data_IF_968323431679
#
_entry.id   IF_968323431679
#
_cell.length_a   1.000
_cell.length_b   1.000
_cell.length_c   1.000
_cell.angle_alpha   90.00
_cell.angle_beta   90.00
_cell.angle_gamma   90.00
#
_symmetry.space_group_name_H-M   'P 1'
#
loop_
_entity.id
_entity.type
_entity.pdbx_description
1 polymer ?
#
# COMPACT_ATOMS: atom_id res chain seq x y z
N UNK A 1 2.31 4.01 -22.71
CA UNK A 1 1.72 4.08 -22.29
C UNK A 1 0.08 5.54 -21.90
N UNK A 2 -0.63 5.06 -21.87
CA UNK A 2 -1.90 6.46 -22.02
C UNK A 2 -1.97 7.08 -20.58
N UNK A 3 -1.74 8.42 -21.05
CA UNK A 3 -2.15 9.21 -19.89
C UNK A 3 -3.17 8.62 -18.86
N UNK A 4 -2.90 8.47 -17.43
CA UNK A 4 -3.88 8.27 -16.44
C UNK A 4 -5.14 9.30 -16.68
N UNK A 5 -6.03 8.77 -16.99
CA UNK A 5 -7.69 9.72 -17.01
C UNK A 5 -7.56 10.95 -15.72
N UNK A 6 -7.16 12.24 -16.44
CA UNK A 6 -7.22 13.11 -14.83
C UNK A 6 -8.06 12.92 -13.71
N UNK A 7 -9.96 12.59 -13.90
CA UNK A 7 -10.81 11.99 -13.09
C UNK A 7 -9.93 10.92 -12.13
N UNK A 8 -9.26 10.06 -13.36
CA UNK A 8 -8.96 9.19 -11.91
C UNK A 8 -7.76 9.24 -11.08
N UNK A 9 -7.06 10.13 -11.63
CA UNK A 9 -6.00 10.43 -10.48
C UNK A 9 -6.85 11.64 -9.40
N UNK A 10 -7.48 11.63 -9.99
CA UNK A 10 -8.26 12.89 -8.45
C UNK A 10 -8.79 11.56 -7.64
N UNK A 11 -9.67 10.43 -8.12
CA UNK A 11 -9.83 9.66 -7.69
C UNK A 11 -8.84 8.86 -6.45
N UNK A 12 -7.78 8.66 -7.04
CA UNK A 12 -6.86 7.96 -6.24
C UNK A 12 -6.19 8.47 -5.47
N UNK A 13 -6.60 9.81 -5.16
CA UNK A 13 -5.68 11.28 -4.30
C UNK A 13 -6.67 11.20 -3.26
N UNK A 14 -7.73 11.33 -3.60
CA UNK A 14 -8.82 11.11 -2.36
C UNK A 14 -9.43 10.12 -1.90
N UNK A 15 -8.81 8.79 -2.42
CA UNK A 15 -8.78 7.51 -2.10
C UNK A 15 -7.60 7.36 -1.00
N UNK A 16 -6.50 8.27 -1.20
CA UNK A 16 -5.22 8.21 -0.36
C UNK A 16 -4.09 7.38 -1.12
N UNK A 17 -4.52 7.00 -2.14
CA UNK A 17 -3.45 5.97 -2.98
C UNK A 17 -1.91 6.87 -3.57
N UNK A 18 -2.92 8.46 -3.57
CA UNK A 18 -1.73 9.37 -4.08
C UNK A 18 -1.28 10.28 -3.03
N UNK A 19 -0.21 10.60 -3.30
CA UNK A 19 0.39 11.89 -2.29
C UNK A 19 -0.81 13.11 -2.53
N UNK A 20 -1.13 14.19 -1.43
CA UNK A 20 -2.01 14.90 -1.70
C UNK A 20 -1.66 15.96 -2.11
N UNK A 21 -0.27 16.37 -2.32
CA UNK A 21 0.36 16.62 -3.90
C UNK A 21 1.57 16.71 -4.33
N UNK A 22 2.74 16.87 -4.75
CA UNK A 22 3.85 16.78 -5.44
C UNK A 22 4.93 16.96 -4.06
N UNK A 23 4.76 18.04 -3.84
CA UNK A 23 5.33 18.70 -2.14
C UNK A 23 5.57 18.06 -1.22
N UNK A 24 4.51 17.22 -0.92
CA UNK A 24 4.54 16.18 0.33
C UNK A 24 5.37 14.75 -0.32
N UNK A 25 5.25 14.57 -1.13
CA UNK A 25 5.89 13.05 -1.89
C UNK A 25 7.67 13.60 -1.70
N UNK A 26 7.78 15.12 -3.19
CA UNK A 26 9.40 15.33 -2.58
C UNK A 26 10.11 15.49 -1.60
N UNK A 27 9.01 16.06 -0.05
CA UNK A 27 9.69 16.29 0.86
C UNK A 27 9.74 14.94 1.57
N UNK A 28 8.99 13.84 1.67
CA UNK A 28 8.94 12.40 1.96
C UNK A 28 10.58 11.90 1.75
N UNK A 29 10.02 12.05 0.16
CA UNK A 29 11.64 11.22 -0.62
C UNK A 29 12.95 12.18 0.25
N UNK A 30 12.68 13.41 0.19
CA UNK A 30 14.11 14.02 0.06
C UNK A 30 14.73 13.10 1.60
N UNK A 31 13.19 13.45 2.54
CA UNK A 31 13.60 12.97 4.27
C UNK A 31 14.80 11.35 4.09
N UNK A 32 13.64 10.68 3.69
CA UNK A 32 14.46 9.24 3.52
C UNK A 32 15.58 8.76 2.94
N UNK A 33 15.61 10.08 1.60
CA UNK A 33 17.34 9.84 1.19
C UNK A 33 18.53 10.52 1.91
N UNK A 34 17.54 11.35 2.70
CA UNK A 34 18.72 12.24 3.83
C UNK A 34 19.41 11.13 4.90
N UNK A 35 18.20 10.51 5.48
CA UNK A 35 18.48 9.18 6.42
C UNK A 35 18.89 8.48 5.83
N UNK A 36 18.87 7.65 4.87
CA UNK A 36 19.76 6.59 4.27
C UNK A 36 21.28 7.06 4.32
N UNK A 37 21.50 7.75 3.65
CA UNK A 37 22.86 8.65 3.82
C UNK A 37 23.69 8.50 4.58
N UNK A 38 22.48 8.92 5.85
CA UNK A 38 23.74 8.75 7.35
C UNK A 38 23.75 7.35 8.26
N UNK A 39 22.90 6.83 7.12
CA UNK A 39 22.80 5.05 7.77
C UNK A 39 23.90 4.15 6.82
N UNK A 40 25.10 4.14 7.43
CA UNK A 40 25.44 2.85 6.34
C UNK A 40 24.96 1.24 7.02
N UNK A 41 23.88 1.39 6.28
CA UNK A 41 23.14 0.30 7.20
C UNK A 41 23.07 -1.16 5.85
N UNK A 42 23.61 -2.18 6.76
CA UNK A 42 23.79 -3.24 5.90
C UNK A 42 22.24 -3.27 5.40
N UNK A 43 21.83 -4.26 4.06
CA UNK A 43 21.06 -4.48 3.43
C UNK A 43 20.26 -5.68 4.24
N UNK A 44 19.00 -5.81 4.50
CA UNK A 44 18.25 -7.04 4.92
C UNK A 44 18.85 -8.04 4.02
N UNK A 45 18.21 -9.24 4.45
CA UNK A 45 18.52 -10.13 3.62
C UNK A 45 17.40 -10.50 2.29
N UNK A 46 16.47 -10.10 2.20
CA UNK A 46 15.47 -10.40 0.81
C UNK A 46 15.66 -8.73 0.23
N UNK A 47 16.38 -7.80 0.45
CA UNK A 47 17.00 -6.71 -0.32
C UNK A 47 18.03 -7.15 -0.70
N UNK A 48 19.26 -7.85 -0.15
CA UNK A 48 20.41 -8.51 -0.86
C UNK A 48 20.10 -9.17 -1.71
N UNK A 49 19.32 -10.21 -1.86
CA UNK A 49 18.55 -11.12 -2.43
C UNK A 49 18.23 -10.06 -3.58
N UNK A 50 17.83 -9.11 -3.44
CA UNK A 50 16.83 -8.57 -5.14
C UNK A 50 18.56 -7.98 -5.60
N UNK A 51 19.01 -7.68 -4.83
CA UNK A 51 19.92 -6.57 -5.44
C UNK A 51 20.73 -7.62 -6.40
N UNK A 52 21.37 -9.05 -6.03
CA UNK A 52 21.77 -9.95 -6.65
C UNK A 52 21.18 -10.87 -7.55
N UNK A 53 19.71 -10.79 -7.42
CA UNK A 53 19.19 -11.10 -8.54
C UNK A 53 19.17 -9.81 -9.56
N UNK A 54 18.98 -8.48 -9.65
CA UNK A 54 18.92 -7.28 -10.43
C UNK A 54 20.65 -7.73 -11.27
N UNK A 55 21.74 -7.99 -10.60
CA UNK A 55 23.27 -7.60 -10.76
C UNK A 55 23.82 -9.14 -11.68
N UNK A 56 23.27 -9.83 -11.47
CA UNK A 56 23.30 -11.59 -11.97
C UNK A 56 22.48 -12.10 -13.02
N UNK A 57 21.00 -11.46 -13.07
CA UNK A 57 20.49 -11.25 -14.43
C UNK A 57 20.22 -10.70 -15.74
N UNK A 58 20.79 -10.79 -16.68
CA UNK A 58 21.20 -9.89 -17.78
C UNK A 58 19.81 -9.03 -17.85
N UNK A 59 18.72 -9.69 -18.15
CA UNK A 59 17.61 -9.08 -18.30
C UNK A 59 16.65 -8.50 -17.13
N UNK A 60 17.21 -8.67 -15.92
CA UNK A 60 16.78 -8.11 -15.02
C UNK A 60 17.31 -6.63 -14.80
N UNK A 61 18.89 -6.91 -14.89
CA UNK A 61 19.61 -5.69 -14.76
C UNK A 61 19.63 -4.83 -15.44
N UNK A 62 19.11 -5.25 -17.32
CA UNK A 62 18.48 -4.10 -18.28
C UNK A 62 17.68 -3.68 -18.10
N UNK A 63 16.62 -4.20 -17.58
CA UNK A 63 14.91 -3.85 -16.78
C UNK A 63 15.30 -2.99 -15.93
N UNK A 64 16.20 -2.97 -14.54
CA UNK A 64 16.16 -2.16 -13.22
C UNK A 64 17.09 -0.80 -14.07
N UNK A 65 17.46 -1.29 -15.04
CA UNK A 65 18.63 0.41 -15.04
C UNK A 65 17.72 0.94 -16.52
N UNK A 66 17.10 0.79 -17.46
CA UNK A 66 15.68 1.05 -18.52
C UNK A 66 15.00 2.04 -17.89
N UNK A 67 14.49 1.55 -16.51
CA UNK A 67 13.29 2.03 -15.63
C UNK A 67 13.27 3.29 -14.79
N UNK A 68 15.03 3.52 -15.33
CA UNK A 68 15.10 4.82 -14.27
C UNK A 68 15.96 5.78 -15.27
N UNK A 69 15.69 5.64 -16.80
CA UNK A 69 16.26 6.42 -17.76
C UNK A 69 15.33 7.78 -18.07
N UNK A 70 13.89 7.70 -17.85
CA UNK A 70 13.16 9.00 -17.95
C UNK A 70 13.47 9.07 -15.87
N UNK A 71 13.86 11.00 -15.90
CA UNK A 71 13.76 11.53 -14.37
C UNK A 71 12.49 10.90 -13.60
N UNK A 72 12.49 10.34 -12.85
CA UNK A 72 12.01 9.63 -11.15
C UNK A 72 12.08 10.89 -9.66
N UNK A 73 11.96 10.62 -9.15
CA UNK A 73 12.44 11.49 -7.90
C UNK A 73 13.08 9.90 -7.70
N UNK A 74 13.18 8.61 -7.65
CA UNK A 74 14.16 7.54 -6.93
C UNK A 74 14.77 7.57 -8.20
N UNK A 75 16.46 7.97 -8.12
CA UNK A 75 16.91 8.08 -8.97
C UNK A 75 17.66 6.45 -9.99
N UNK A 76 18.11 5.51 -9.76
CA UNK A 76 18.32 4.49 -9.78
C UNK A 76 18.19 3.09 -9.06
N UNK A 77 18.03 1.98 -9.76
CA UNK A 77 17.83 1.06 -8.29
C UNK A 77 18.37 0.89 -7.30
N UNK A 78 19.46 1.46 -7.17
CA UNK A 78 20.72 1.17 -6.17
C UNK A 78 19.50 1.78 -5.16
N UNK A 79 19.55 3.41 -5.11
CA UNK A 79 18.28 4.26 -4.38
C UNK A 79 17.40 3.61 -4.26
N UNK A 80 16.62 3.04 -4.88
CA UNK A 80 15.34 1.80 -5.00
C UNK A 80 15.96 1.08 -3.48
N UNK A 81 16.94 -0.02 -3.54
CA UNK A 81 17.19 -0.93 -2.89
C UNK A 81 17.36 0.00 -1.41
N UNK A 82 17.87 0.71 -1.21
CA UNK A 82 18.29 1.62 -0.09
C UNK A 82 16.77 2.15 0.68
N UNK A 83 15.98 2.98 -0.04
CA UNK A 83 14.61 3.14 0.12
C UNK A 83 13.65 1.91 0.82
N UNK A 84 13.98 0.99 0.18
CA UNK A 84 13.35 -0.32 0.56
C UNK A 84 13.63 -1.07 1.43
N UNK A 85 14.82 -0.59 1.92
CA UNK A 85 15.18 -1.63 2.86
C UNK A 85 15.57 -0.27 4.39
N UNK A 86 15.07 0.28 4.16
CA UNK A 86 14.43 2.00 5.32
C UNK A 86 12.96 1.62 5.81
N UNK A 87 12.31 1.26 4.38
CA UNK A 87 10.47 1.28 4.65
C UNK A 87 10.17 -0.39 5.36
N UNK A 88 11.05 -1.66 5.09
CA UNK A 88 11.19 -2.59 5.93
C UNK A 88 11.44 -2.68 7.60
N UNK A 89 11.94 -1.19 7.89
CA UNK A 89 11.72 -1.24 9.41
C UNK A 89 11.00 0.12 10.13
N UNK A 90 10.13 0.19 8.96
CA UNK A 90 9.08 1.57 9.59
C UNK A 90 7.80 1.33 9.46
N UNK A 91 6.80 1.54 10.36
CA UNK A 91 5.00 1.35 10.19
C UNK A 91 5.19 2.41 9.57
N UNK A 92 3.86 2.64 8.65
CA UNK A 92 3.16 3.65 8.29
C UNK A 92 2.46 4.72 9.23
N UNK A 93 2.97 5.87 8.93
CA UNK A 93 2.42 7.21 9.83
C UNK A 93 0.92 7.35 9.44
N UNK A 94 0.13 8.04 9.87
CA UNK A 94 -0.99 8.95 9.60
C UNK A 94 -0.73 10.29 8.77
N UNK A 95 -1.37 10.32 7.18
CA UNK A 95 -1.19 11.65 6.66
C UNK A 95 -1.32 10.95 5.23
N UNK A 96 -0.51 12.35 4.51
CA UNK A 96 -1.32 12.17 2.90
C UNK A 96 -0.14 12.02 1.81
N UNK A 97 0.57 10.74 2.51
CA UNK A 97 1.87 10.62 1.44
C UNK A 97 1.13 9.01 0.79
N UNK A 98 0.39 8.33 1.44
CA UNK A 98 -0.23 7.07 0.57
C UNK A 98 0.88 5.98 0.96
N UNK A 99 0.63 4.75 0.26
CA UNK A 99 1.67 3.85 0.88
C UNK A 99 3.15 3.37 0.09
N UNK A 100 3.97 3.67 1.26
CA UNK A 100 5.37 3.86 1.21
C UNK A 100 6.02 2.80 -0.06
N UNK A 101 5.69 1.79 -0.17
CA UNK A 101 6.56 1.14 -0.82
C UNK A 101 5.91 1.36 -2.73
N UNK A 102 4.27 1.84 -2.80
CA UNK A 102 4.51 2.59 -4.05
C UNK A 102 4.73 3.85 -4.46
N UNK A 103 4.87 4.80 -2.99
CA UNK A 103 5.31 6.05 -3.19
C UNK A 103 6.61 5.87 -3.95
N UNK A 104 7.77 4.93 -3.79
CA UNK A 104 8.90 5.00 -4.41
C UNK A 104 8.79 3.99 -5.71
N UNK A 105 8.10 3.37 -5.81
CA UNK A 105 7.86 1.85 -7.24
C UNK A 105 7.08 3.35 -8.21
N UNK A 106 6.05 3.84 -8.15
CA UNK A 106 4.91 4.31 -8.84
C UNK A 106 5.71 4.91 -10.24
N UNK A 107 7.18 5.70 -10.25
CA UNK A 107 7.72 6.48 -11.41
C UNK A 107 8.00 5.28 -12.39
N UNK A 108 9.27 4.63 -11.49
CA UNK A 108 9.83 3.50 -12.67
C UNK A 108 9.23 2.32 -13.31
N UNK A 109 7.65 1.67 -12.12
CA UNK A 109 7.26 0.46 -12.56
C UNK A 109 6.29 1.53 -13.81
N UNK A 110 5.98 2.43 -13.81
CA UNK A 110 4.79 3.12 -14.92
C UNK A 110 6.22 3.26 -16.41
N UNK A 111 6.91 2.61 -15.93
CA UNK A 111 8.10 2.52 -17.78
C UNK A 111 7.55 1.09 -18.29
N UNK A 112 7.78 1.41 -20.11
CA UNK A 112 7.80 -0.04 -20.53
C UNK A 112 8.74 -1.12 -20.19
N UNK A 113 9.77 -0.75 -19.31
CA UNK A 113 10.77 -1.87 -18.79
C UNK A 113 10.89 -2.09 -17.04
N UNK A 114 9.74 -1.27 -16.49
CA UNK A 114 9.16 -1.37 -15.19
C UNK A 114 8.28 -2.48 -15.30
N UNK A 115 7.44 -2.17 -16.69
CA UNK A 115 6.12 -3.37 -16.88
C UNK A 115 6.78 -4.72 -17.19
N UNK A 116 7.82 -4.84 -17.93
CA UNK A 116 8.18 -6.32 -18.81
C UNK A 116 8.84 -6.85 -17.07
N UNK A 117 9.82 -5.88 -16.53
CA UNK A 117 10.23 -7.00 -15.26
C UNK A 117 9.09 -6.51 -13.97
N UNK A 118 8.28 -5.92 -13.87
CA UNK A 118 7.32 -6.51 -13.07
C UNK A 118 6.09 -7.76 -13.47
N UNK A 119 6.25 -8.49 -14.74
CA UNK A 119 5.78 -9.60 -15.55
C UNK A 119 6.26 -10.73 -15.01
N UNK A 120 7.64 -10.68 -14.69
CA UNK A 120 8.80 -11.53 -14.21
C UNK A 120 8.18 -12.65 -13.31
N UNK A 121 7.63 -13.91 -13.00
CA UNK A 121 7.57 -14.55 -11.68
C UNK A 121 8.42 -14.23 -10.87
N UNK A 122 9.54 -14.67 -11.41
CA UNK A 122 11.13 -14.22 -10.08
C UNK A 122 11.21 -13.11 -9.53
N UNK A 123 10.63 -12.23 -10.20
CA UNK A 123 10.95 -11.01 -9.47
C UNK A 123 9.79 -10.52 -8.14
N UNK A 124 8.01 -11.23 -8.69
CA UNK A 124 6.96 -11.31 -8.06
C UNK A 124 7.42 -11.92 -6.83
N UNK A 125 8.36 -13.84 -6.75
CA UNK A 125 8.83 -14.06 -5.40
C UNK A 125 9.62 -13.68 -4.94
N UNK A 126 10.35 -12.28 -5.35
CA UNK A 126 11.29 -11.82 -4.94
C UNK A 126 10.17 -10.65 -3.70
N UNK A 127 9.93 -10.27 -4.44
CA UNK A 127 9.06 -9.71 -3.83
C UNK A 127 8.12 -9.76 -2.80
N UNK A 128 7.42 -10.79 -2.81
CA UNK A 128 6.93 -11.66 -1.88
C UNK A 128 7.72 -12.05 -0.52
N UNK A 129 8.64 -12.53 -0.57
CA UNK A 129 9.72 -12.35 0.92
C UNK A 129 9.84 -10.76 1.26
N UNK A 130 9.93 -10.09 0.47
CA UNK A 130 10.39 -8.70 0.86
C UNK A 130 8.87 -7.98 1.71
N UNK A 131 8.19 -8.27 1.13
CA UNK A 131 6.86 -8.00 1.59
C UNK A 131 6.11 -9.20 3.40
N UNK A 132 7.27 -10.64 3.06
CA UNK A 132 6.81 -11.12 4.18
C UNK A 132 7.92 -10.86 5.21
N UNK A 133 8.76 -10.25 4.78
CA UNK A 133 9.83 -9.39 6.35
C UNK A 133 9.09 -8.10 6.27
N UNK A 134 8.56 -7.24 5.93
CA UNK A 134 7.63 -6.24 6.02
C UNK A 134 6.65 -6.66 7.02
N UNK A 135 5.81 -7.35 6.56
CA UNK A 135 5.07 -8.06 7.50
C UNK A 135 5.21 -8.47 8.80
N UNK A 136 5.95 -9.47 8.98
CA UNK A 136 6.55 -9.92 10.31
C UNK A 136 7.09 -8.32 11.01
N UNK A 137 7.69 -7.27 10.63
CA UNK A 137 8.00 -6.52 11.00
C UNK A 137 6.47 -5.40 11.72
N UNK A 138 5.63 -5.31 10.99
CA UNK A 138 4.27 -4.82 11.29
C UNK A 138 3.33 -5.23 12.22
N UNK A 139 3.64 -6.69 12.71
CA UNK A 139 3.34 -7.36 13.48
C UNK A 139 3.85 -7.36 15.10
N UNK A 140 5.44 -7.20 14.79
CA UNK A 140 5.47 -6.61 15.93
C UNK A 140 5.68 -5.78 17.04
N UNK A 141 5.68 -6.08 18.31
CA UNK A 141 5.33 -4.34 19.37
C UNK A 141 6.56 -3.42 18.63
N UNK A 142 7.69 -3.51 18.17
CA UNK A 142 8.79 -2.36 17.60
C UNK A 142 7.84 -1.35 16.55
N UNK A 143 6.67 -2.19 15.55
CA UNK A 143 6.17 -1.18 15.09
C UNK A 143 4.77 -0.52 15.37
N UNK A 144 4.64 -0.43 16.91
CA UNK A 144 3.91 0.12 17.17
C UNK A 144 3.72 1.96 18.05
N UNK A 145 5.91 1.99 17.43
CA UNK A 145 6.19 3.40 17.65
C UNK A 145 5.40 4.67 17.33
N UNK A 146 4.17 4.00 15.68
CA UNK A 146 3.72 5.20 14.94
C UNK A 146 2.18 5.41 16.40
N UNK A 147 1.66 4.40 17.08
CA UNK A 147 0.40 4.49 17.52
C UNK A 147 0.43 5.86 19.02
N UNK A 148 0.61 6.85 18.44
CA UNK A 148 0.94 8.02 19.46
C UNK A 148 0.03 9.40 18.65
N UNK A 149 0.19 10.15 19.75
CA UNK A 149 -1.10 11.36 19.63
C UNK A 149 0.30 12.51 19.17
N UNK A 150 1.53 12.24 18.83
CA UNK A 150 2.40 13.31 18.33
C UNK A 150 1.83 13.36 16.71
N UNK A 151 2.70 14.34 15.99
CA UNK A 151 2.57 14.91 14.64
C UNK A 151 2.80 13.72 13.72
N UNK A 152 1.69 13.31 13.22
CA UNK A 152 1.94 12.17 12.19
C UNK A 152 1.41 10.46 13.05
N UNK A 153 1.18 10.79 14.17
CA UNK A 153 0.52 9.57 15.07
C UNK A 153 -0.36 9.40 14.61
N UNK A 154 -0.84 7.57 14.74
CA UNK A 154 -2.44 7.55 14.68
C UNK A 154 -3.49 7.94 15.42
N UNK A 155 -3.36 8.35 16.81
CA UNK A 155 -3.68 8.54 17.77
C UNK A 155 -3.51 10.55 17.87
N UNK A 156 -3.32 11.27 17.12
CA UNK A 156 -2.95 12.31 17.17
C UNK A 156 -4.69 13.07 16.80
N UNK A 157 -5.13 14.25 17.17
CA UNK A 157 -6.39 14.45 16.86
C UNK A 157 -7.56 14.53 15.27
N UNK A 158 -6.32 14.60 14.22
CA UNK A 158 -6.79 14.73 12.95
C UNK A 158 -6.79 13.09 12.64
N UNK A 159 -5.77 12.36 12.99
CA UNK A 159 -6.38 10.82 12.79
C UNK A 159 -7.36 10.11 13.14
N UNK A 160 -8.01 10.77 14.63
CA UNK A 160 -8.62 10.39 15.32
C UNK A 160 -10.39 10.73 14.62
N UNK A 161 -10.60 11.96 14.32
CA UNK A 161 -11.33 12.23 13.74
C UNK A 161 -11.44 11.84 12.27
N UNK A 162 -10.39 11.33 11.69
CA UNK A 162 -10.78 10.49 10.41
C UNK A 162 -11.14 9.56 10.73
N UNK A 163 -11.20 8.61 11.56
CA UNK A 163 -11.32 7.13 11.84
C UNK A 163 -13.19 7.03 12.76
N UNK A 164 -13.11 8.51 13.27
CA UNK A 164 -14.54 8.88 13.77
C UNK A 164 -15.38 8.78 12.45
N UNK A 165 -15.07 9.61 11.04
CA UNK A 165 -16.06 9.67 10.75
C UNK A 165 -16.92 9.13 10.12
N UNK A 166 -18.38 9.07 10.07
CA UNK A 166 -19.33 8.54 9.72
C UNK A 166 -19.95 7.21 11.10
N UNK A 167 -19.11 7.39 11.90
CA UNK A 167 -19.96 7.01 13.28
C UNK A 167 -20.13 8.28 14.35
N UNK A 168 -21.44 8.98 13.72
CA UNK A 168 -22.26 9.78 14.96
C UNK A 168 -22.32 9.62 16.04
N UNK A 169 -21.59 10.71 17.10
CA UNK A 169 -21.98 10.40 18.43
C UNK A 169 -20.90 9.93 18.98
N UNK A 170 -20.43 9.07 18.68
CA UNK A 170 -19.56 7.68 19.13
C UNK A 170 -17.96 8.20 19.09
N UNK A 171 -16.75 7.81 20.23
CA UNK A 171 -15.30 7.94 20.03
C UNK A 171 -14.85 7.25 19.96
N UNK A 172 -13.87 6.98 19.28
CA UNK A 172 -13.04 5.71 18.76
C UNK A 172 -12.49 4.49 19.98
N UNK A 173 -12.87 4.72 21.24
CA UNK A 173 -13.11 3.52 21.71
C UNK A 173 -14.52 3.19 22.14
N UNK A 174 -14.93 3.95 21.43
CA UNK A 174 -16.81 3.16 21.44
C UNK A 174 -16.57 2.09 20.36
N UNK A 175 -16.20 3.37 19.20
CA UNK A 175 -16.35 2.62 17.80
C UNK A 175 -15.31 0.78 17.87
N UNK A 176 -14.19 0.99 18.66
CA UNK A 176 -13.19 0.11 18.13
C UNK A 176 -12.81 -0.69 19.52
N UNK A 177 -12.48 -2.17 19.63
CA UNK A 177 -11.66 -2.67 20.74
C UNK A 177 -10.64 -2.18 21.12
N UNK A 178 -10.28 -1.05 22.21
CA UNK A 178 -9.41 -0.64 22.74
C UNK A 178 -9.15 -0.15 24.27
N UNK A 179 -8.09 0.12 24.81
CA UNK A 179 -8.38 0.76 26.54
C UNK A 179 -7.45 1.89 26.33
N UNK A 180 -8.11 3.17 26.19
CA UNK A 180 -7.20 4.35 26.17
C UNK A 180 -6.43 4.10 27.92
N UNK A 181 -6.67 3.74 28.45
CA UNK A 181 -5.96 3.53 29.74
C UNK A 181 -4.69 2.99 29.58
N UNK A 182 -4.39 2.11 28.76
CA UNK A 182 -3.46 0.95 28.26
C UNK A 182 -2.33 1.84 27.53
N UNK A 183 -0.95 1.26 27.11
CA UNK A 183 -0.34 2.40 25.95
C UNK A 183 -0.74 1.77 24.96
N UNK A 184 -0.50 2.99 23.95
CA UNK A 184 -0.62 2.78 22.75
C UNK A 184 -2.52 2.31 22.73
N UNK A 185 -3.08 2.01 23.73
CA UNK A 185 -4.43 1.72 24.09
C UNK A 185 -4.81 0.37 23.88
N UNK A 186 -3.95 -0.36 24.38
CA UNK A 186 -4.08 -1.98 24.31
C UNK A 186 -3.68 -2.47 22.97
N UNK A 187 -3.01 -1.63 21.82
CA UNK A 187 -3.09 -2.28 20.56
C UNK A 187 -1.08 -2.97 21.05
N UNK A 188 -0.97 -4.40 20.03
CA UNK A 188 0.41 -4.93 20.50
C UNK A 188 1.49 -4.41 19.31
N UNK A 189 0.65 -4.50 18.49
CA UNK A 189 1.37 -3.61 16.54
C UNK A 189 1.08 -2.88 16.28
N UNK A 190 1.70 -2.24 14.97
CA UNK A 190 0.78 -1.53 13.92
C UNK A 190 -0.36 -2.93 13.16
N UNK A 191 -0.27 -3.38 13.04
CA UNK A 191 -0.96 -4.46 11.85
C UNK A 191 -2.20 -4.37 13.32
N UNK A 192 -1.89 -5.00 14.47
CA UNK A 192 -2.88 -5.02 15.62
C UNK A 192 -4.08 -3.71 15.24
N UNK A 193 -3.03 -3.03 15.16
CA UNK A 193 -4.12 -1.48 14.92
C UNK A 193 -5.04 -1.44 14.06
N UNK A 194 -4.30 -1.39 12.90
CA UNK A 194 -4.53 -1.61 11.52
C UNK A 194 -5.81 -2.68 11.11
N UNK A 195 -5.72 -3.70 11.37
CA UNK A 195 -6.87 -5.08 11.68
C UNK A 195 -7.90 -4.69 12.59
N UNK A 196 -7.84 -3.48 13.71
CA UNK A 196 -8.67 -3.36 14.69
C UNK A 196 -10.23 -3.74 14.52
N UNK A 197 -10.57 -4.29 15.58
CA UNK A 197 -12.00 -4.62 15.75
C UNK A 197 -13.05 -3.63 16.19
N UNK A 198 -13.93 -3.46 15.51
CA UNK A 198 -15.22 -3.13 15.97
C UNK A 198 -15.83 -3.57 17.79
N UNK A 199 -16.11 -2.55 18.19
CA UNK A 199 -17.19 -2.90 19.31
C UNK A 199 -18.12 -3.74 19.06
N UNK A 200 -18.95 -4.47 19.86
CA UNK A 200 -20.29 -5.34 19.35
C UNK A 200 -21.30 -3.78 18.82
N UNK A 201 -22.39 -4.74 17.73
CA UNK A 201 -23.34 -3.40 17.41
C UNK A 201 -22.85 -1.84 16.80
N UNK A 202 -21.63 -2.21 16.35
CA UNK A 202 -21.11 -0.53 15.57
C UNK A 202 -21.53 -1.21 14.07
N UNK A 203 -21.35 -1.93 13.26
CA UNK A 203 -21.96 -2.17 11.94
C UNK A 203 -22.70 -3.07 11.96
N UNK A 204 -24.06 -3.08 12.07
CA UNK A 204 -24.98 -4.77 12.00
C UNK A 204 -25.24 -4.47 10.50
N UNK A 205 -25.61 -6.10 10.38
CA UNK A 205 -26.27 -6.37 9.04
C UNK A 205 -27.62 -5.76 9.24
N UNK A 206 -27.78 -4.62 8.05
CA UNK A 206 -29.12 -4.35 7.55
C UNK A 206 -29.92 -5.97 7.57
N UNK A 207 -31.10 -5.52 7.82
CA UNK A 207 -31.82 -6.71 7.23
C UNK A 207 -31.61 -8.25 7.12
N UNK A 208 -30.82 -9.30 8.15
CA UNK A 208 -30.60 -10.09 8.30
C UNK A 208 -31.17 -11.57 7.78
N UNK A 209 -32.20 -11.12 7.89
CA UNK A 209 -33.19 -11.86 7.62
C UNK A 209 -33.63 -12.39 5.77
N UNK A 210 -33.00 -11.17 4.96
CA UNK A 210 -33.74 -10.81 3.95
C UNK A 210 -32.93 -11.62 3.43
N UNK A 211 -33.49 -12.91 1.78
CA UNK A 211 -32.52 -13.56 1.45
C UNK A 211 -32.15 -12.94 -0.24
N UNK A 212 -32.70 -11.70 -0.16
CA UNK A 212 -32.79 -11.00 -1.60
C UNK A 212 -31.99 -9.73 -1.46
N UNK A 213 -31.52 -9.73 -0.37
CA UNK A 213 -30.94 -8.24 -0.07
C UNK A 213 -29.02 -8.50 -0.20
N UNK A 214 -28.28 -8.07 -0.83
CA UNK A 214 -26.81 -8.08 -1.25
C UNK A 214 -26.30 -6.20 -0.27
N UNK A 215 -25.60 -6.82 0.50
CA UNK A 215 -25.02 -6.07 1.90
C UNK A 215 -24.06 -5.19 1.35
N UNK A 216 -23.16 -4.21 1.46
CA UNK A 216 -21.75 -3.98 1.53
C UNK A 216 -21.06 -4.72 2.23
N UNK A 217 -19.62 -5.75 1.48
CA UNK A 217 -18.74 -6.69 1.76
C UNK A 217 -17.78 -5.86 3.41
N UNK A 218 -17.73 -4.65 2.93
CA UNK A 218 -16.59 -3.65 3.71
C UNK A 218 -17.16 -1.72 3.35
N UNK A 219 -16.58 -1.68 4.82
CA UNK A 219 -16.27 0.03 4.93
C UNK A 219 -15.39 0.63 3.46
N UNK A 220 -16.43 0.17 1.86
CA UNK A 220 -15.81 1.31 0.72
C UNK A 220 -16.39 2.26 0.09
N UNK A 221 -15.63 3.28 -0.75
CA UNK A 221 -16.08 3.83 -1.79
C UNK A 221 -16.28 3.26 -2.93
N UNK A 222 -17.50 3.59 -3.58
CA UNK A 222 -17.95 2.43 -5.00
C UNK A 222 -17.30 3.08 -6.16
N UNK A 223 -16.29 2.08 -6.87
CA UNK A 223 -15.38 2.83 -7.55
C UNK A 223 -15.86 2.30 -9.04
N UNK A 224 -16.40 1.65 -9.35
CA UNK A 224 -16.92 1.37 -10.95
C UNK A 224 -18.16 -0.26 -10.72
N UNK A 225 -19.06 -0.10 -11.74
CA UNK A 225 -19.91 -1.33 -12.28
C UNK A 225 -19.60 -1.69 -13.37
N UNK A 226 -19.44 -2.74 -14.00
CA UNK A 226 -19.11 -3.05 -15.25
C UNK A 226 -20.76 -4.13 -15.49
N UNK A 227 -21.32 -4.12 -16.05
CA UNK A 227 -22.05 -5.02 -16.84
C UNK A 227 -21.80 -5.81 -17.69
N UNK A 228 -22.55 -6.90 -18.01
CA UNK A 228 -21.42 -7.69 -19.37
C UNK A 228 -20.69 -7.82 -19.60
N UNK A 229 -19.25 -8.20 -18.66
CA UNK A 229 -18.33 -8.31 -18.65
C UNK A 229 -18.12 -10.36 -19.65
N UNK A 230 -17.10 -10.19 -19.87
CA UNK A 230 -16.27 -11.53 -21.03
C UNK A 230 -15.42 -12.23 -20.33
N UNK A 231 -16.17 -13.07 -20.15
CA UNK A 231 -14.69 -14.72 -20.05
C UNK A 231 -13.31 -13.98 -20.33
N UNK A 232 -13.20 -13.63 -22.01
CA UNK A 232 -12.23 -13.17 -22.63
C UNK A 232 -12.03 -11.69 -23.27
N UNK A 233 -11.21 -11.40 -22.67
CA UNK A 233 -11.23 -9.64 -22.85
C UNK A 233 -9.79 -8.43 -22.83
N UNK A 234 -9.68 -7.64 -23.50
CA UNK A 234 -8.38 -6.84 -23.62
C UNK A 234 -7.90 -6.21 -22.23
N UNK A 235 -7.42 -7.65 -21.36
CA UNK A 235 -6.67 -7.39 -19.52
C UNK A 235 -5.90 -6.29 -19.75
N UNK A 236 -5.01 -5.41 -20.58
CA UNK A 236 -3.79 -4.99 -20.52
C UNK A 236 -3.95 -3.48 -20.50
N UNK A 237 -5.08 -2.58 -21.05
CA UNK A 237 -5.70 -1.55 -21.46
C UNK A 237 -6.10 -0.73 -20.24
N UNK A 238 -6.06 0.95 -19.83
CA UNK A 238 -6.28 1.81 -18.58
C UNK A 238 -7.48 1.82 -19.91
N UNK A 239 -8.58 1.79 -18.58
CA UNK A 239 -9.60 1.57 -19.07
C UNK A 239 -10.58 -0.16 -18.43
N UNK A 240 -9.93 -0.88 -17.92
CA UNK A 240 -10.36 -1.81 -17.03
C UNK A 240 -10.98 -2.66 -17.63
N UNK A 241 -10.99 -3.12 -18.68
CA UNK A 241 -11.56 -4.30 -19.91
C UNK A 241 -11.20 -6.12 -18.64
N UNK A 242 -12.37 -6.65 -18.07
CA UNK A 242 -11.69 -7.33 -17.13
C UNK A 242 -12.11 -8.84 -17.89
N UNK A 243 -11.03 -9.49 -18.31
CA UNK A 243 -11.37 -11.14 -19.20
C UNK A 243 -11.43 -11.67 -17.04
N UNK A 244 -12.26 -12.76 -16.94
CA UNK A 244 -12.75 -13.07 -16.25
C UNK A 244 -11.85 -14.57 -15.74
N UNK A 245 -10.95 -15.34 -17.60
CA UNK A 245 -10.72 -16.09 -17.36
C UNK A 245 -9.03 -15.90 -16.66
N UNK A 246 -8.33 -14.77 -16.97
CA UNK A 246 -7.50 -14.23 -16.42
C UNK A 246 -7.25 -13.78 -14.89
N UNK A 247 -8.39 -12.66 -14.65
CA UNK A 247 -8.91 -12.56 -13.05
C UNK A 247 -8.93 -13.75 -12.16
N UNK A 248 -9.85 -14.67 -12.66
CA UNK A 248 -9.56 -15.89 -11.65
C UNK A 248 -8.77 -17.10 -11.90
N UNK A 249 -7.49 -16.06 -12.35
CA UNK A 249 -6.51 -17.84 -13.02
C UNK A 249 -6.71 -19.01 -14.07
N UNK A 250 -7.59 -18.71 -14.08
CA UNK A 250 -8.02 -19.85 -15.02
C UNK A 250 -8.77 -21.26 -14.00
N UNK A 251 -9.40 -20.78 -12.86
CA UNK A 251 -9.70 -21.50 -11.71
C UNK A 251 -10.97 -22.55 -12.65
N UNK A 252 -11.07 -23.79 -12.38
CA UNK A 252 -12.03 -24.92 -13.10
C UNK A 252 -13.54 -24.96 -12.82
N UNK A 253 -13.60 -23.99 -11.41
CA UNK A 253 -15.05 -23.57 -10.60
C UNK A 253 -15.38 -22.65 -11.47
N UNK A 254 -15.28 -22.13 -12.39
CA UNK A 254 -15.71 -20.61 -12.86
C UNK A 254 -15.72 -20.38 -14.15
#
# INVERSE_FOLDING_TARGET
MSQPHPRLAEKFRRGGWLPANREVLKKWHKSKVEKTKKRQTTLLPPIQELKEMIENDGDMYMAFNRMFENPTLVKDYKQLLELMNDILTEAPFYGDLGPPFYMILAGPMNTDAGFTAFLADKLNAQFKKIFDTWAAFLVSPASAHVLNDGPGGWFSDPAIKAMEEGFDDKSFAQIFRCDPSHPQWGFTSWDDFFVRQFNDNIRCVELPEEHNVISAACESVFYNKQENVQLMDEFWIKGEPYSLQHMLNHDKDY
#
